data_IF_208488278059
#
_entry.id   IF_208488278059
#
_cell.length_a   1.000
_cell.length_b   1.000
_cell.length_c   1.000
_cell.angle_alpha   90.00
_cell.angle_beta   90.00
_cell.angle_gamma   90.00
#
_symmetry.space_group_name_H-M   'P 1'
#
loop_
_entity.id
_entity.type
_entity.pdbx_description
1 polymer ?
#
# COMPACT_ATOMS: atom_id res chain seq x y z
N UNK A 1 14.86 7.22 -18.44
CA UNK A 1 14.16 7.62 -16.92
C UNK A 1 13.05 7.21 -16.76
N UNK A 2 13.06 6.93 -15.46
CA UNK A 2 11.35 6.15 -15.19
C UNK A 2 11.26 7.48 -13.91
N UNK A 3 10.08 8.57 -15.25
CA UNK A 3 10.03 9.88 -13.73
C UNK A 3 9.20 9.60 -12.29
N UNK A 4 9.77 9.64 -11.61
CA UNK A 4 9.09 10.12 -10.34
C UNK A 4 9.45 11.39 -10.60
N UNK A 5 8.27 12.59 -9.55
CA UNK A 5 8.82 14.03 -10.18
C UNK A 5 9.46 14.54 -9.23
N UNK A 6 9.92 13.51 -7.94
CA UNK A 6 11.17 14.50 -6.82
C UNK A 6 11.26 12.80 -6.08
N UNK A 7 12.42 12.58 -6.18
CA UNK A 7 12.71 11.49 -5.39
C UNK A 7 14.44 11.43 -5.19
N UNK A 8 15.14 10.17 -4.32
CA UNK A 8 16.40 10.49 -3.98
C UNK A 8 16.47 8.69 -3.85
N UNK A 9 17.51 8.59 -4.83
CA UNK A 9 18.32 7.06 -4.41
C UNK A 9 19.81 6.97 -3.65
N UNK A 10 19.68 7.67 -2.45
CA UNK A 10 20.76 7.48 -1.00
C UNK A 10 21.07 9.03 -0.89
N UNK A 11 20.77 9.11 0.71
CA UNK A 11 20.84 10.16 1.20
C UNK A 11 20.63 10.09 3.21
N UNK A 12 21.52 11.01 3.86
CA UNK A 12 21.30 11.04 5.43
C UNK A 12 19.92 11.61 5.93
N UNK A 13 19.66 12.53 5.02
CA UNK A 13 18.46 13.73 5.75
C UNK A 13 17.85 13.81 4.17
N UNK A 14 16.65 13.68 4.35
CA UNK A 14 16.00 14.10 2.73
C UNK A 14 14.41 15.32 3.42
N UNK A 15 14.62 15.93 2.95
CA UNK A 15 13.23 17.02 2.96
C UNK A 15 12.38 17.12 1.94
N UNK A 16 11.44 16.74 1.78
CA UNK A 16 10.45 17.24 0.82
C UNK A 16 9.24 18.17 1.11
N UNK A 17 9.10 19.53 0.77
CA UNK A 17 8.41 20.40 1.48
C UNK A 17 7.66 21.35 0.69
N UNK A 18 6.18 21.39 0.87
CA UNK A 18 5.65 22.32 0.21
C UNK A 18 5.99 22.53 -1.62
N UNK A 19 6.14 21.05 -2.25
CA UNK A 19 6.20 20.97 -3.12
C UNK A 19 4.39 20.83 -4.43
N UNK A 20 4.61 20.88 -5.53
CA UNK A 20 3.15 20.12 -6.05
C UNK A 20 4.11 19.23 -7.11
N UNK A 21 3.00 17.91 -6.95
CA UNK A 21 3.35 17.11 -8.42
C UNK A 21 2.23 16.75 -8.57
N UNK A 22 2.13 16.94 -9.89
CA UNK A 22 0.96 16.40 -10.43
C UNK A 22 1.05 15.59 -12.17
N UNK A 23 0.83 14.21 -11.59
CA UNK A 23 0.90 13.12 -12.81
C UNK A 23 2.42 12.65 -12.48
N UNK A 24 2.75 11.29 -12.71
CA UNK A 24 3.72 10.83 -12.57
C UNK A 24 3.88 9.51 -12.81
N UNK A 25 4.84 9.05 -13.55
CA UNK A 25 5.16 7.97 -14.12
C UNK A 25 5.19 6.57 -13.25
N UNK A 26 6.03 7.06 -11.91
CA UNK A 26 6.70 6.05 -10.70
C UNK A 26 5.80 6.39 -9.95
N UNK A 27 6.41 7.81 -8.78
CA UNK A 27 5.65 8.48 -7.97
C UNK A 27 5.91 9.83 -8.20
N UNK A 28 4.93 10.60 -7.30
CA UNK A 28 4.91 11.88 -7.01
C UNK A 28 6.39 11.86 -6.41
N UNK A 29 6.86 11.32 -4.45
CA UNK A 29 7.71 11.14 -4.11
C UNK A 29 8.66 9.69 -4.20
N UNK A 30 9.44 9.70 -4.55
CA UNK A 30 10.15 7.92 -4.37
C UNK A 30 11.44 8.57 -3.34
N UNK A 31 11.65 7.62 -2.56
CA UNK A 31 12.54 6.98 -2.13
C UNK A 31 12.72 5.83 -2.38
N UNK A 32 14.40 5.98 -3.10
CA UNK A 32 15.03 4.55 -3.30
C UNK A 32 16.24 4.10 -2.90
N UNK A 33 16.79 3.07 -2.61
CA UNK A 33 17.96 1.81 -2.15
C UNK A 33 17.76 2.99 -0.38
N UNK A 34 18.81 3.80 -0.21
CA UNK A 34 18.85 4.22 1.37
C UNK A 34 18.59 5.27 1.44
N UNK A 35 17.85 5.55 2.29
CA UNK A 35 17.58 6.92 3.21
C UNK A 35 17.59 6.51 4.58
N UNK A 36 18.47 7.24 5.87
CA UNK A 36 18.04 7.58 6.58
C UNK A 36 16.87 8.52 7.61
N UNK A 37 16.94 9.37 7.19
CA UNK A 37 15.79 10.32 7.68
C UNK A 37 15.07 10.90 6.40
N UNK A 38 14.25 10.78 6.67
CA UNK A 38 13.22 11.57 5.54
C UNK A 38 11.85 12.25 5.85
N UNK A 39 11.67 13.70 5.68
CA UNK A 39 10.27 13.91 5.95
C UNK A 39 9.77 14.31 4.59
N UNK A 40 8.52 13.93 4.56
CA UNK A 40 7.83 14.48 3.34
C UNK A 40 6.51 15.27 3.70
N UNK A 41 6.16 16.76 3.52
CA UNK A 41 5.55 17.28 4.32
C UNK A 41 5.24 18.99 3.96
N UNK A 42 3.60 18.45 3.69
CA UNK A 42 3.38 20.07 3.02
C UNK A 42 3.00 19.60 1.55
N UNK A 43 2.85 19.06 1.19
CA UNK A 43 2.82 19.16 -0.54
C UNK A 43 1.24 18.77 -0.89
N UNK A 44 1.30 18.91 -2.25
CA UNK A 44 0.10 18.89 -3.06
C UNK A 44 0.68 17.52 -4.19
N UNK A 45 0.05 16.32 -4.30
CA UNK A 45 -0.02 14.98 -4.97
C UNK A 45 -1.41 15.59 -5.86
N UNK A 46 -1.14 15.17 -6.68
CA UNK A 46 -2.97 14.84 -8.15
C UNK A 46 -2.69 13.62 -8.75
N UNK A 47 -3.19 12.81 -8.91
CA UNK A 47 -2.88 11.89 -10.34
C UNK A 47 -4.21 11.78 -10.60
N UNK A 48 -5.00 12.41 -11.82
CA UNK A 48 -5.53 12.58 -12.67
C UNK A 48 -5.47 12.02 -14.31
N UNK A 49 -6.65 12.28 -15.11
CA UNK A 49 -6.66 12.69 -16.43
C UNK A 49 -6.41 13.64 -16.70
N UNK A 50 -5.73 14.06 -17.51
CA UNK A 50 -4.52 15.09 -18.33
C UNK A 50 -4.64 14.79 -19.59
N UNK A 51 -4.96 16.17 -20.36
CA UNK A 51 -5.08 16.44 -21.87
C UNK A 51 -3.33 15.73 -22.15
N UNK A 52 -3.43 14.21 -23.02
CA UNK A 52 -2.35 13.81 -23.23
C UNK A 52 -1.98 14.05 -24.97
N UNK A 53 -0.59 14.74 -25.18
CA UNK A 53 -0.57 14.27 -26.75
C UNK A 53 0.56 13.19 -26.63
N UNK A 54 0.42 12.14 -27.74
CA UNK A 54 1.14 10.83 -28.11
C UNK A 54 2.18 11.79 -29.14
N UNK A 55 1.82 12.98 -29.49
CA UNK A 55 3.25 13.50 -30.47
C UNK A 55 4.50 13.65 -29.57
N UNK A 56 4.28 14.12 -28.06
CA UNK A 56 5.13 14.69 -27.37
C UNK A 56 5.92 13.34 -26.50
N UNK A 57 5.59 12.33 -26.73
CA UNK A 57 6.49 11.00 -25.95
C UNK A 57 5.68 9.95 -26.42
N UNK A 58 6.40 9.26 -26.46
CA UNK A 58 6.97 7.57 -26.55
C UNK A 58 5.97 6.62 -25.84
N UNK A 59 5.59 7.08 -24.56
CA UNK A 59 4.60 6.71 -23.49
C UNK A 59 3.57 6.88 -24.00
N UNK A 60 2.88 5.56 -23.48
CA UNK A 60 1.28 5.95 -23.61
C UNK A 60 1.11 6.72 -22.24
N UNK A 61 -0.11 7.26 -22.02
CA UNK A 61 -0.51 8.08 -21.37
C UNK A 61 -0.86 7.41 -19.78
N UNK A 62 -1.47 6.36 -19.69
CA UNK A 62 -1.40 5.33 -18.60
C UNK A 62 0.11 5.05 -17.92
N UNK A 63 1.08 5.34 -18.23
CA UNK A 63 2.20 5.16 -17.62
C UNK A 63 2.50 6.56 -16.90
N UNK A 64 1.79 7.46 -16.82
CA UNK A 64 2.03 8.86 -16.03
C UNK A 64 1.10 8.79 -14.94
N UNK A 65 -0.10 7.23 -14.26
CA UNK A 65 -0.95 7.29 -13.64
C UNK A 65 0.31 6.35 -12.30
N UNK A 66 1.12 6.91 -11.84
CA UNK A 66 1.55 5.92 -10.48
C UNK A 66 1.43 6.81 -9.05
N UNK A 67 1.96 6.40 -8.37
CA UNK A 67 1.81 6.77 -6.59
C UNK A 67 2.03 8.11 -6.14
N UNK A 68 1.42 7.77 -5.02
CA UNK A 68 1.60 9.56 -4.70
C UNK A 68 3.41 9.55 -3.63
N UNK A 69 3.30 8.72 -3.40
CA UNK A 69 4.77 8.45 -2.46
C UNK A 69 5.04 6.96 -2.71
N UNK A 70 6.29 6.36 -3.00
CA UNK A 70 7.07 5.33 -3.31
C UNK A 70 8.00 5.53 -2.25
N UNK A 71 7.85 4.22 -1.23
CA UNK A 71 9.63 4.10 -0.31
C UNK A 71 9.89 2.52 -0.84
N UNK A 72 10.69 2.33 -2.02
CA UNK A 72 11.02 1.54 -2.62
C UNK A 72 12.79 0.76 -2.00
N UNK A 73 12.93 -0.55 -2.17
CA UNK A 73 14.26 -1.03 -1.75
C UNK A 73 15.15 -1.47 -2.99
N UNK A 74 16.24 -0.89 -2.82
CA UNK A 74 17.21 -1.13 -4.14
C UNK A 74 17.68 -2.31 -4.08
N UNK A 75 18.22 -3.27 -4.99
CA UNK A 75 18.81 -4.27 -5.56
C UNK A 75 19.44 -4.66 -4.28
N UNK A 76 19.46 -5.92 -3.53
CA UNK A 76 19.94 -6.34 -2.25
C UNK A 76 21.24 -6.22 -2.17
N UNK A 77 21.96 -5.73 -1.39
CA UNK A 77 23.46 -5.98 -0.75
C UNK A 77 23.29 -6.23 0.78
N UNK A 78 23.52 -7.15 1.21
CA UNK A 78 24.09 -7.75 2.36
C UNK A 78 24.87 -6.87 3.44
N UNK A 79 25.46 -5.92 2.52
CA UNK A 79 26.03 -4.79 3.40
C UNK A 79 25.89 -3.83 4.23
N UNK A 80 24.36 -3.47 3.40
CA UNK A 80 24.36 -2.11 3.45
C UNK A 80 22.73 -2.27 3.89
N UNK A 81 22.43 -0.99 4.78
CA UNK A 81 21.30 -1.16 5.40
C UNK A 81 19.74 -0.79 4.56
N UNK A 82 19.20 -1.07 3.54
CA UNK A 82 18.57 -0.75 2.28
C UNK A 82 17.50 -0.22 3.04
N UNK A 83 16.45 0.39 2.15
CA UNK A 83 15.32 0.88 2.38
C UNK A 83 15.25 2.77 3.48
N UNK A 84 13.74 2.97 3.39
CA UNK A 84 13.80 4.26 4.46
C UNK A 84 14.25 3.96 5.58
N UNK A 85 14.80 4.24 6.25
CA UNK A 85 15.34 3.80 8.00
C UNK A 85 13.92 4.84 8.70
N UNK A 86 14.02 5.78 9.30
CA UNK A 86 12.63 7.12 9.72
C UNK A 86 12.03 8.01 8.57
N UNK A 87 11.35 7.82 8.69
CA UNK A 87 9.97 8.41 7.64
C UNK A 87 9.28 8.99 8.56
N UNK A 88 8.58 10.07 8.19
CA UNK A 88 8.01 11.16 8.30
C UNK A 88 6.76 11.87 6.76
N UNK A 89 5.72 10.90 6.96
CA UNK A 89 4.80 11.38 5.71
C UNK A 89 3.36 12.61 6.38
N UNK A 90 3.66 13.33 6.60
CA UNK A 90 2.38 13.85 7.24
C UNK A 90 2.33 15.97 6.79
N UNK A 91 1.13 16.32 6.96
CA UNK A 91 0.50 17.26 6.32
C UNK A 91 0.31 17.29 4.98
N UNK A 92 -0.18 16.24 3.80
CA UNK A 92 0.11 16.61 3.04
C UNK A 92 -1.51 16.03 2.60
N UNK A 93 -1.59 16.73 1.37
CA UNK A 93 -3.00 16.71 0.55
C UNK A 93 -2.79 16.01 -0.52
N UNK A 94 -3.29 14.73 -0.73
CA UNK A 94 -3.11 13.26 -2.03
C UNK A 94 -4.66 13.52 -2.61
N UNK A 95 -4.33 13.10 -4.06
CA UNK A 95 -5.65 13.05 -4.40
C UNK A 95 -5.45 12.49 -5.94
N UNK A 96 -6.25 11.60 -5.98
CA UNK A 96 -6.49 10.09 -6.91
C UNK A 96 -8.10 11.43 -7.75
N UNK A 97 -8.16 11.56 -9.12
CA UNK A 97 -8.84 11.71 -9.97
C UNK A 97 -9.26 10.50 -11.02
N UNK A 98 -8.47 9.47 -10.76
CA UNK A 98 -8.80 8.36 -11.62
C UNK A 98 -10.36 7.27 -11.55
N UNK A 99 -10.49 7.07 -12.56
CA UNK A 99 -11.59 6.13 -12.66
C UNK A 99 -11.64 4.60 -11.26
N UNK A 100 -10.96 4.01 -11.91
CA UNK A 100 -11.02 2.16 -11.28
C UNK A 100 -9.34 2.31 -11.00
N UNK A 101 -8.24 3.12 -11.38
CA UNK A 101 -6.85 2.51 -10.41
C UNK A 101 -6.76 3.12 -9.51
N UNK A 102 -5.97 2.63 -8.48
CA UNK A 102 -4.94 2.75 -7.45
C UNK A 102 -4.02 3.40 -7.15
N UNK A 103 -4.13 4.98 -6.49
CA UNK A 103 -2.80 5.53 -6.16
C UNK A 103 -2.99 6.11 -4.93
N UNK A 104 -1.60 6.02 -4.26
CA UNK A 104 -1.19 5.56 -2.67
C UNK A 104 0.16 5.90 -2.47
N UNK A 105 0.18 5.98 -1.12
CA UNK A 105 1.24 5.27 -0.20
C UNK A 105 1.99 4.03 -0.01
N UNK A 106 2.79 3.89 -1.11
CA UNK A 106 3.48 2.23 -1.05
C UNK A 106 4.68 2.56 -0.11
N UNK A 107 4.86 1.37 0.72
CA UNK A 107 5.70 1.40 1.68
C UNK A 107 6.22 -0.16 1.60
N UNK A 108 7.49 -0.48 0.40
CA UNK A 108 7.76 -1.77 -0.15
C UNK A 108 9.06 -1.91 0.86
N UNK A 109 9.62 -0.47 1.38
CA UNK A 109 11.20 -1.10 2.51
C UNK A 109 10.70 0.25 3.13
N UNK A 110 10.96 0.32 4.23
CA UNK A 110 10.76 1.10 5.48
C UNK A 110 10.93 0.39 6.72
N UNK A 111 11.86 1.04 7.81
CA UNK A 111 11.91 0.54 9.15
C UNK A 111 11.51 0.63 9.88
N UNK A 112 11.27 2.43 10.10
CA UNK A 112 10.10 3.37 11.10
C UNK A 112 9.35 4.62 9.96
N UNK A 113 8.02 3.85 9.82
CA UNK A 113 7.15 5.35 8.97
C UNK A 113 6.26 5.57 9.66
N UNK A 114 5.74 6.86 9.97
CA UNK A 114 4.74 7.89 10.46
C UNK A 114 4.44 8.61 8.92
N UNK A 115 2.84 8.00 8.83
CA UNK A 115 1.99 8.47 7.81
C UNK A 115 0.86 8.85 8.43
N UNK A 116 0.99 10.56 8.83
CA UNK A 116 0.26 11.61 10.15
C UNK A 116 -0.35 12.77 9.41
N UNK A 117 -1.55 13.39 10.05
CA UNK A 117 -2.00 14.61 9.74
C UNK A 117 -2.44 14.46 7.84
N UNK A 118 -2.15 13.21 7.29
CA UNK A 118 -2.55 14.08 5.47
C UNK A 118 -3.86 13.90 5.56
N UNK A 119 -4.44 14.69 4.44
CA UNK A 119 -5.45 14.53 3.73
C UNK A 119 -5.77 13.55 2.78
N UNK A 120 -6.45 12.27 2.50
CA UNK A 120 -5.86 11.39 1.16
C UNK A 120 -7.66 10.98 0.42
N UNK A 121 -8.04 11.75 -0.70
CA UNK A 121 -8.80 11.39 -1.53
C UNK A 121 -8.23 10.43 -2.56
N UNK A 122 -9.34 9.75 -2.10
CA UNK A 122 -9.72 8.36 -3.35
C UNK A 122 -7.85 7.20 -3.56
N UNK A 123 -7.35 7.87 -2.47
CA UNK A 123 -5.64 6.90 -2.39
C UNK A 123 -6.33 6.02 -1.07
N UNK A 124 -5.13 5.41 -1.31
CA UNK A 124 -4.84 4.21 -0.11
C UNK A 124 -3.10 4.22 1.04
N UNK A 125 -3.35 4.03 1.92
CA UNK A 125 -1.64 3.42 2.28
C UNK A 125 -1.68 2.21 2.67
N UNK A 126 -0.18 1.66 1.87
CA UNK A 126 0.15 0.17 1.70
C UNK A 126 1.47 -0.23 2.02
N UNK A 127 1.15 -1.04 3.45
CA UNK A 127 2.86 -1.82 3.81
C UNK A 127 2.28 -3.26 3.32
N UNK A 128 3.50 -3.63 1.94
CA UNK A 128 3.49 -4.66 1.69
C UNK A 128 5.05 -4.98 1.28
N UNK A 129 5.37 -6.28 1.20
CA UNK A 129 7.01 -6.48 0.83
C UNK A 129 6.57 -6.51 -0.93
N UNK A 130 7.95 -6.48 -1.25
CA UNK A 130 8.31 -6.10 -2.63
C UNK A 130 8.38 -7.75 -2.69
N UNK A 131 7.97 -8.10 -4.03
CA UNK A 131 8.55 -9.13 -4.57
C UNK A 131 9.38 -8.90 -6.14
N UNK A 132 10.52 -9.74 -6.09
CA UNK A 132 11.28 -10.06 -7.34
C UNK A 132 11.10 -11.48 -8.01
N UNK A 133 10.81 -11.08 -9.31
CA UNK A 133 10.98 -12.06 -10.28
C UNK A 133 12.45 -12.47 -10.18
N UNK A 134 13.00 -13.39 -10.13
CA UNK A 134 14.43 -13.80 -9.90
C UNK A 134 14.73 -15.14 -10.69
N UNK A 135 15.82 -15.38 -11.51
CA UNK A 135 16.23 -16.49 -12.54
C UNK A 135 16.66 -17.65 -11.20
N UNK A 136 15.78 -18.37 -11.09
CA UNK A 136 16.51 -20.07 -10.31
C UNK A 136 17.91 -20.18 -10.35
N UNK A 137 18.82 -20.12 -9.51
CA UNK A 137 20.33 -20.12 -9.81
C UNK A 137 20.75 -21.28 -8.55
N UNK A 138 21.81 -21.87 -8.49
CA UNK A 138 22.34 -22.44 -7.63
C UNK A 138 22.73 -21.80 -6.07
N UNK A 139 22.91 -20.03 -6.45
CA UNK A 139 23.45 -19.24 -5.53
C UNK A 139 21.91 -18.88 -4.53
N UNK A 140 20.78 -18.56 -5.01
CA UNK A 140 19.71 -18.52 -4.41
C UNK A 140 18.68 -19.77 -4.04
N UNK A 141 19.08 -21.13 -4.75
CA UNK A 141 18.33 -22.30 -4.32
C UNK A 141 17.92 -22.35 -2.81
N UNK A 142 19.09 -22.15 -1.70
CA UNK A 142 19.36 -22.75 -0.15
C UNK A 142 19.25 -21.44 0.59
N UNK A 143 18.66 -20.26 0.35
CA UNK A 143 18.95 -19.32 1.35
C UNK A 143 17.42 -19.17 2.20
N UNK A 144 17.81 -19.49 3.44
CA UNK A 144 16.49 -19.83 4.47
C UNK A 144 15.57 -18.62 4.49
N UNK A 145 16.02 -17.54 4.05
CA UNK A 145 15.06 -16.12 4.56
C UNK A 145 14.21 -16.20 3.54
N UNK A 146 13.12 -16.93 3.07
CA UNK A 146 12.63 -17.66 1.70
C UNK A 146 11.02 -18.36 1.92
N UNK A 147 9.93 -17.60 2.94
CA UNK A 147 8.94 -18.28 3.14
C UNK A 147 7.86 -18.20 2.24
N UNK A 148 7.94 -19.60 1.24
CA UNK A 148 7.74 -20.69 0.15
C UNK A 148 6.43 -19.74 -0.24
N UNK A 149 6.38 -19.36 -1.34
CA UNK A 149 4.93 -19.17 -2.53
C UNK A 149 5.11 -19.85 -3.68
N UNK A 150 4.61 -20.93 -3.89
CA UNK A 150 4.73 -21.52 -4.89
C UNK A 150 4.01 -21.41 -6.29
N UNK A 151 4.96 -22.08 -7.40
CA UNK A 151 4.50 -22.01 -8.98
C UNK A 151 5.04 -20.86 -9.73
N UNK A 152 5.63 -21.14 -10.96
CA UNK A 152 6.99 -20.81 -11.98
C UNK A 152 5.67 -20.57 -13.64
N UNK A 153 5.88 -19.41 -14.13
CA UNK A 153 5.96 -19.42 -15.41
C UNK A 153 7.25 -19.50 -16.14
N UNK A 154 7.38 -20.87 -16.59
CA UNK A 154 8.45 -21.13 -17.52
C UNK A 154 8.80 -20.52 -18.64
N UNK A 155 9.41 -19.73 -19.03
CA UNK A 155 9.97 -18.92 -20.03
C UNK A 155 10.91 -19.26 -20.67
N UNK A 156 11.03 -19.98 -21.92
CA UNK A 156 11.84 -20.64 -22.78
C UNK A 156 13.03 -21.85 -22.19
N UNK A 157 12.39 -22.27 -21.40
CA UNK A 157 13.08 -23.43 -20.30
C UNK A 157 13.77 -23.28 -19.01
N UNK A 158 13.55 -21.98 -18.86
CA UNK A 158 14.06 -21.18 -17.82
C UNK A 158 13.45 -21.60 -16.48
N UNK A 159 13.17 -21.93 -14.79
CA UNK A 159 12.69 -21.38 -14.29
C UNK A 159 12.85 -19.60 -13.02
N UNK A 160 11.69 -19.38 -13.08
CA UNK A 160 12.19 -17.89 -12.42
C UNK A 160 11.24 -18.33 -11.27
N UNK A 161 11.80 -17.84 -10.39
CA UNK A 161 11.23 -17.65 -8.69
C UNK A 161 10.54 -16.53 -8.52
N UNK A 162 9.41 -16.06 -7.52
CA UNK A 162 9.63 -14.90 -6.83
C UNK A 162 9.85 -15.01 -5.50
N UNK A 163 10.67 -14.13 -5.19
CA UNK A 163 11.61 -13.37 -4.44
C UNK A 163 10.71 -12.86 -3.70
N UNK A 164 10.29 -12.71 -2.30
CA UNK A 164 10.44 -12.22 -1.51
C UNK A 164 11.03 -12.30 -0.26
N UNK A 165 11.56 -11.01 -0.06
CA UNK A 165 12.74 -10.72 1.01
C UNK A 165 12.31 -10.27 2.18
N UNK A 166 12.18 -11.38 3.17
CA UNK A 166 11.77 -11.03 4.59
C UNK A 166 12.63 -10.54 5.64
N UNK A 167 13.51 -9.86 5.41
CA UNK A 167 14.28 -8.94 6.05
C UNK A 167 13.73 -7.65 6.84
N UNK A 168 12.61 -8.10 6.60
CA UNK A 168 12.03 -6.67 7.88
C UNK A 168 11.27 -6.93 9.19
N UNK A 169 12.44 -7.72 9.80
CA UNK A 169 11.78 -7.85 11.25
C UNK A 169 11.86 -6.81 12.11
N UNK A 170 12.66 -5.64 11.54
CA UNK A 170 12.03 -4.31 12.33
C UNK A 170 11.18 -3.40 11.89
N UNK A 171 10.58 -3.94 10.51
CA UNK A 171 9.41 -2.70 10.38
C UNK A 171 8.12 -2.40 11.17
N UNK A 172 8.61 -1.14 11.02
CA UNK A 172 7.23 -0.48 11.83
C UNK A 172 6.38 0.65 11.18
N UNK A 173 5.12 0.18 11.53
CA UNK A 173 4.15 1.46 10.21
C UNK A 173 2.96 1.81 11.08
N UNK A 174 3.12 3.25 11.18
CA UNK A 174 2.20 4.18 12.08
C UNK A 174 1.39 4.81 11.05
N UNK A 175 -0.36 4.83 11.06
CA UNK A 175 -0.97 4.98 10.06
C UNK A 175 -1.84 5.99 11.22
N UNK A 176 -1.82 7.55 11.82
CA UNK A 176 -2.45 7.73 12.61
C UNK A 176 -3.09 9.31 12.30
N UNK A 177 -4.17 9.68 12.96
CA UNK A 177 -4.90 11.85 12.47
C UNK A 177 -4.86 11.50 11.09
N UNK A 178 -4.74 10.87 10.22
CA UNK A 178 -5.52 11.07 8.54
C UNK A 178 -6.76 10.84 8.21
N UNK A 179 -7.49 11.99 7.38
CA UNK A 179 -8.42 11.70 6.67
C UNK A 179 -8.41 11.09 5.36
N UNK A 180 -9.04 10.28 4.94
CA UNK A 180 -9.78 9.69 4.09
C UNK A 180 -10.77 9.61 3.15
N UNK A 181 -10.93 9.97 2.22
CA UNK A 181 -12.08 10.54 2.02
C UNK A 181 -12.05 9.51 0.09
N UNK A 182 -13.00 8.60 -0.06
CA UNK A 182 -13.50 7.69 -1.20
C UNK A 182 -14.97 7.85 -1.76
N UNK A 183 -14.60 8.09 -2.87
CA UNK A 183 -15.29 8.72 -4.03
C UNK A 183 -15.54 7.72 -5.40
N UNK A 184 -14.60 6.93 -5.32
CA UNK A 184 -14.33 6.13 -6.09
C UNK A 184 -15.37 5.54 -6.48
N UNK A 185 -16.03 4.89 -7.77
CA UNK A 185 -17.09 3.64 -7.58
C UNK A 185 -16.16 2.52 -6.92
N UNK A 186 -14.79 2.07 -6.98
CA UNK A 186 -14.49 1.10 -7.19
C UNK A 186 -14.40 1.11 -5.27
N UNK A 187 -14.67 -0.22 -5.07
CA UNK A 187 -14.44 -0.78 -3.40
C UNK A 187 -12.49 -0.89 -3.27
N UNK A 188 -11.83 -0.12 -2.48
CA UNK A 188 -10.11 -0.19 -2.29
C UNK A 188 -10.39 0.09 -1.03
N UNK A 189 -9.00 -0.54 -0.10
CA UNK A 189 -8.86 -0.53 1.17
C UNK A 189 -8.08 1.20 1.64
N UNK A 190 -8.82 1.90 2.36
CA UNK A 190 -8.05 3.15 3.00
C UNK A 190 -6.79 2.59 2.86
N UNK A 191 -6.50 1.61 3.81
CA UNK A 191 -5.03 0.90 4.68
C UNK A 191 -5.15 -0.60 4.65
N UNK A 192 -4.02 -0.69 3.63
CA UNK A 192 -3.98 -2.42 4.04
C UNK A 192 -2.23 -2.60 4.45
N UNK A 193 -2.71 -3.80 5.07
CA UNK A 193 -1.11 -4.03 6.12
C UNK A 193 -1.08 -5.41 5.20
N UNK A 194 -0.59 -6.00 4.21
CA UNK A 194 -0.17 -6.98 3.23
C UNK A 194 1.27 -7.63 3.20
N UNK A 195 2.39 -7.41 4.33
CA UNK A 195 3.32 -7.70 4.35
C UNK A 195 4.45 -7.98 5.71
N UNK A 196 5.40 -7.95 5.61
CA UNK A 196 6.40 -8.04 6.68
C UNK A 196 6.01 -6.82 7.75
N UNK A 197 5.81 -7.14 9.23
CA UNK A 197 5.90 -5.82 9.68
C UNK A 197 5.85 -6.48 11.36
N UNK A 198 6.47 -5.81 12.24
CA UNK A 198 6.85 -5.99 13.22
C UNK A 198 6.02 -5.69 13.88
N UNK A 199 5.38 -4.15 13.93
CA UNK A 199 4.78 -3.64 14.61
C UNK A 199 3.53 -2.56 13.62
N UNK A 200 2.31 -2.61 14.10
CA UNK A 200 1.57 -1.57 12.98
C UNK A 200 0.70 -1.02 13.64
N UNK A 201 0.59 0.34 13.68
CA UNK A 201 -0.43 1.04 14.51
C UNK A 201 -1.08 2.02 13.50
N UNK A 202 -2.72 1.87 13.56
CA UNK A 202 -3.95 2.20 12.77
C UNK A 202 -4.76 2.85 13.65
N UNK A 203 -4.32 4.25 13.98
CA UNK A 203 -5.12 5.04 15.35
C UNK A 203 -5.67 6.12 15.12
N UNK A 204 -6.76 6.55 15.31
CA UNK A 204 -7.14 7.94 15.06
C UNK A 204 -7.56 8.51 13.78
N UNK A 205 -7.77 7.89 12.90
CA UNK A 205 -7.82 7.88 11.35
C UNK A 205 -9.61 8.56 10.95
N UNK A 206 -9.89 9.01 10.44
CA UNK A 206 -11.64 9.31 9.91
C UNK A 206 -11.47 8.66 8.56
N UNK A 207 -12.48 7.49 8.23
CA UNK A 207 -12.39 6.61 7.12
C UNK A 207 -13.58 6.68 6.00
N UNK A 208 -14.10 7.68 5.58
CA UNK A 208 -15.37 7.68 4.78
C UNK A 208 -15.35 7.84 3.28
N UNK A 209 -16.21 6.66 3.15
CA UNK A 209 -17.14 6.39 1.77
C UNK A 209 -17.68 7.67 1.51
N UNK A 210 -18.02 8.02 0.50
CA UNK A 210 -19.07 9.07 0.36
C UNK A 210 -19.55 8.67 -1.21
N UNK A 211 -20.78 9.48 -1.02
CA UNK A 211 -21.29 8.87 -2.70
C UNK A 211 -20.43 9.33 -3.83
N UNK A 212 -20.42 8.52 -4.91
CA UNK A 212 -19.57 8.72 -5.77
C UNK A 212 -20.66 9.66 -7.19
N UNK A 213 -19.68 10.89 -7.42
CA UNK A 213 -20.90 12.45 -7.83
C UNK A 213 -19.34 12.19 -8.91
N UNK A 214 -18.54 11.62 -9.15
CA UNK A 214 -17.41 11.42 -10.14
C UNK A 214 -17.77 10.65 -10.96
N UNK A 215 -18.47 11.25 -12.64
CA UNK A 215 -18.24 9.91 -14.01
C UNK A 215 -17.16 10.10 -14.75
N UNK A 216 -16.90 9.12 -15.19
CA UNK A 216 -15.87 8.49 -15.86
C UNK A 216 -16.40 7.75 -17.39
N UNK A 217 -15.73 8.34 -18.35
CA UNK A 217 -15.83 7.66 -19.69
C UNK A 217 -15.13 6.78 -19.70
N UNK A 218 -15.81 5.64 -21.33
CA UNK A 218 -15.30 4.29 -20.85
C UNK A 218 -13.52 4.52 -21.47
N UNK A 219 -13.47 6.14 -21.95
CA UNK A 219 -12.07 6.10 -22.91
C UNK A 219 -11.81 5.99 -21.84
N UNK A 220 -11.73 6.87 -20.60
CA UNK A 220 -10.58 7.02 -18.86
C UNK A 220 -10.23 5.98 -18.67
N UNK A 221 -11.32 4.91 -18.42
CA UNK A 221 -11.36 3.67 -17.82
C UNK A 221 -10.57 3.31 -18.74
N UNK A 222 -10.54 2.67 -19.89
CA UNK A 222 -9.68 1.86 -20.96
C UNK A 222 -8.23 2.49 -20.48
N UNK A 223 -7.91 3.96 -20.82
CA UNK A 223 -6.60 4.31 -20.88
C UNK A 223 -5.77 3.77 -18.95
N UNK A 224 -7.11 3.46 -18.08
CA UNK A 224 -6.39 2.95 -16.99
C UNK A 224 -5.86 1.55 -16.72
N UNK A 225 -6.39 0.86 -17.44
CA UNK A 225 -5.94 -0.72 -17.87
C UNK A 225 -4.82 -1.29 -18.32
N UNK A 226 -3.87 -0.18 -18.74
CA UNK A 226 -2.58 -0.65 -18.88
C UNK A 226 -2.10 -0.83 -17.50
N UNK A 227 -0.82 -1.55 -17.41
CA UNK A 227 -0.33 -2.26 -16.41
C UNK A 227 0.35 -1.02 -15.44
N UNK A 228 0.36 -0.55 -14.45
CA UNK A 228 0.82 0.03 -13.45
C UNK A 228 2.21 -0.97 -13.57
N UNK A 229 3.21 0.36 -13.63
CA UNK A 229 4.51 -0.44 -13.44
C UNK A 229 5.42 -0.23 -12.14
N UNK A 230 4.45 -0.54 -11.57
CA UNK A 230 4.50 -1.04 -9.77
C UNK A 230 5.94 -2.05 -9.76
N UNK A 231 6.99 -2.18 -10.60
CA UNK A 231 8.28 -3.34 -10.63
C UNK A 231 9.40 -2.67 -11.27
N UNK A 232 9.97 -1.70 -10.73
CA UNK A 232 11.26 -1.65 -11.40
C UNK A 232 11.73 -3.23 -11.22
N UNK A 233 12.07 -4.04 -12.24
CA UNK A 233 12.63 -4.97 -12.55
C UNK A 233 11.77 -6.58 -12.97
N UNK A 234 10.19 -6.13 -12.60
CA UNK A 234 9.53 -7.42 -13.26
C UNK A 234 9.47 -7.06 -14.84
N UNK A 235 9.74 -8.22 -15.08
CA UNK A 235 9.74 -8.86 -16.68
C UNK A 235 7.88 -8.80 -16.79
N UNK A 236 7.42 -7.74 -17.19
CA UNK A 236 6.14 -7.90 -17.93
C UNK A 236 5.35 -9.26 -17.06
N UNK A 237 4.46 -9.44 -16.69
CA UNK A 237 3.55 -10.35 -15.94
C UNK A 237 2.46 -9.66 -15.32
N UNK A 238 1.80 -9.53 -16.37
CA UNK A 238 0.04 -9.16 -15.89
C UNK A 238 -0.32 -10.15 -15.28
N UNK A 239 0.16 -10.75 -13.84
CA UNK A 239 -0.59 -11.90 -13.26
C UNK A 239 -0.52 -11.03 -11.70
N UNK A 240 0.27 -10.79 -11.40
CA UNK A 240 0.61 -9.71 -10.11
C UNK A 240 -0.12 -8.12 -9.67
N UNK A 241 -1.30 -8.56 -10.20
CA UNK A 241 -2.53 -7.25 -10.49
C UNK A 241 -3.31 -7.39 -9.23
N UNK A 242 -3.02 -7.79 -8.10
CA UNK A 242 -3.75 -7.61 -6.97
C UNK A 242 -3.99 -6.82 -5.93
N UNK A 243 -3.82 -5.45 -6.86
CA UNK A 243 -4.58 -4.31 -6.24
C UNK A 243 -5.97 -3.51 -7.56
N UNK A 244 -6.28 -4.94 -8.60
CA UNK A 244 -7.23 -4.32 -9.49
C UNK A 244 -8.72 -5.57 -8.24
N UNK A 245 -9.47 -4.28 -8.21
CA UNK A 245 -10.86 -4.97 -7.27
C UNK A 245 -11.03 -5.84 -6.72
N UNK A 246 -10.29 -6.75 -6.39
CA UNK A 246 -10.56 -8.59 -5.86
C UNK A 246 -9.94 -8.58 -4.85
N UNK A 247 -9.85 -7.86 -4.09
CA UNK A 247 -9.38 -7.72 -2.63
C UNK A 247 -10.86 -7.33 -1.41
N UNK A 248 -11.64 -8.34 -0.74
CA UNK A 248 -12.34 -7.69 -0.64
C UNK A 248 -12.93 -6.11 -0.02
N UNK A 249 -13.77 -5.78 -0.68
CA UNK A 249 -14.09 -4.27 0.19
C UNK A 249 -14.24 -3.84 1.77
N UNK A 250 -12.83 -3.52 2.16
CA UNK A 250 -12.64 -3.37 3.78
C UNK A 250 -12.09 -2.07 3.60
N UNK A 251 -12.27 -1.18 5.00
CA UNK A 251 -11.91 -0.01 5.00
C UNK A 251 -10.12 -0.06 5.62
N UNK A 252 -10.17 -1.01 5.94
CA UNK A 252 -8.40 -1.27 7.03
C UNK A 252 -8.92 -2.50 6.86
N UNK A 253 -7.22 -3.11 6.33
CA UNK A 253 -6.81 -4.66 5.92
C UNK A 253 -6.01 -5.18 6.84
N UNK A 254 -5.81 -6.19 6.91
CA UNK A 254 -4.88 -6.67 7.93
C UNK A 254 -4.53 -8.21 7.32
N UNK A 255 -3.46 -8.51 6.81
CA UNK A 255 -3.26 -9.56 6.12
C UNK A 255 -1.74 -9.87 5.91
N UNK A 256 -0.69 -9.78 7.35
CA UNK A 256 0.48 -9.69 7.03
C UNK A 256 0.94 -10.90 6.58
N UNK A 257 2.50 -10.71 6.49
CA UNK A 257 3.35 -12.15 6.10
C UNK A 257 3.94 -12.78 7.19
N UNK A 258 4.15 -11.93 8.22
CA UNK A 258 4.73 -12.24 9.20
C UNK A 258 4.30 -11.50 10.34
N UNK A 259 4.36 -12.25 11.53
CA UNK A 259 3.90 -11.86 12.95
C UNK A 259 4.68 -10.80 14.00
N UNK A 260 3.68 -10.06 14.32
CA UNK A 260 4.23 -8.89 14.73
C UNK A 260 2.69 -8.74 15.86
N UNK A 261 3.02 -7.30 16.39
CA UNK A 261 1.79 -6.48 16.90
C UNK A 261 1.13 -5.64 16.46
N UNK A 262 -0.03 -6.00 15.75
CA UNK A 262 -1.51 -4.76 15.13
C UNK A 262 -2.25 -3.98 15.84
N UNK A 263 -2.02 -2.82 16.24
CA UNK A 263 -3.31 -2.05 16.80
C UNK A 263 -4.09 -1.13 15.91
N UNK A 264 -5.73 -1.55 15.84
CA UNK A 264 -6.53 -0.91 15.49
C UNK A 264 -7.23 -0.20 16.02
N UNK A 265 -6.79 1.24 16.74
CA UNK A 265 -7.59 1.94 17.60
C UNK A 265 -8.14 2.84 17.23
N UNK A 266 -9.69 3.52 17.35
CA UNK A 266 -10.06 4.91 17.98
C UNK A 266 -10.21 5.17 16.46
N UNK A 267 -10.26 4.43 15.32
CA UNK A 267 -10.88 4.97 14.26
C UNK A 267 -12.31 5.37 14.07
N UNK A 268 -12.48 6.15 13.32
CA UNK A 268 -14.02 6.21 12.77
C UNK A 268 -13.93 5.90 11.06
N UNK A 269 -15.44 4.93 10.87
CA UNK A 269 -15.01 4.38 9.93
C UNK A 269 -16.82 4.55 9.41
N UNK A 270 -17.21 4.88 8.11
CA UNK A 270 -18.01 4.97 7.40
C UNK A 270 -18.61 4.76 6.01
N UNK A 271 -19.44 4.27 5.86
CA UNK A 271 -19.61 4.02 4.62
C UNK A 271 -19.18 2.71 3.71
N UNK A 272 -18.44 1.91 4.97
CA UNK A 272 -18.03 0.27 4.34
C UNK A 272 -18.94 -0.84 4.99
N UNK A 273 -19.27 -1.31 3.92
CA UNK A 273 -19.92 -2.96 4.47
C UNK A 273 -19.20 -3.68 5.22
N UNK A 274 -17.60 -3.43 5.08
CA UNK A 274 -16.29 -4.52 5.99
C UNK A 274 -15.38 -3.29 6.51
N UNK A 275 -15.47 -3.14 7.63
CA UNK A 275 -14.69 -1.93 8.13
C UNK A 275 -13.33 -2.51 8.85
N UNK A 276 -13.42 -3.55 9.40
CA UNK A 276 -11.76 -3.63 9.61
C UNK A 276 -12.14 -5.37 9.11
N UNK A 277 -11.00 -5.29 8.41
CA UNK A 277 -10.50 -7.60 8.05
C UNK A 277 -9.30 -7.64 8.59
N UNK A 278 -9.15 -8.68 9.52
CA UNK A 278 -8.00 -9.14 9.58
C UNK A 278 -7.99 -10.65 9.05
N UNK A 279 -6.94 -10.96 8.93
CA UNK A 279 -6.04 -12.43 8.36
C UNK A 279 -5.12 -12.77 9.69
N UNK A 280 -5.43 -14.38 9.66
CA UNK A 280 -3.81 -15.24 10.34
C UNK A 280 -2.92 -14.88 9.48
N UNK A 281 -1.88 -14.59 9.63
CA UNK A 281 -0.24 -14.66 8.70
C UNK A 281 -0.38 -16.08 8.17
N UNK A 282 0.06 -15.58 6.97
CA UNK A 282 -0.07 -16.95 5.19
C UNK A 282 1.60 -17.58 5.69
N UNK A 283 2.82 -17.21 6.38
CA UNK A 283 3.37 -17.93 6.37
C UNK A 283 3.56 -18.16 8.28
N UNK A 284 3.59 -19.37 8.52
CA UNK A 284 3.68 -20.13 9.77
C UNK A 284 4.81 -20.76 9.93
N UNK A 285 5.68 -21.07 9.05
CA UNK A 285 7.24 -21.62 9.04
C UNK A 285 7.95 -21.33 10.19
N UNK A 286 7.92 -20.53 11.12
CA UNK A 286 8.47 -20.30 12.28
C UNK A 286 7.62 -20.34 13.21
N UNK A 287 7.99 -22.04 14.48
CA UNK A 287 7.62 -22.06 15.46
C UNK A 287 7.61 -21.24 17.13
N UNK A 288 7.82 -19.50 16.35
CA UNK A 288 8.16 -18.83 17.29
C UNK A 288 7.09 -17.49 17.11
N UNK A 289 6.30 -17.98 16.45
CA UNK A 289 5.51 -16.50 15.94
C UNK A 289 4.03 -16.28 16.70
N UNK A 290 4.37 -15.30 16.99
CA UNK A 290 2.76 -14.77 18.17
C UNK A 290 1.91 -13.57 17.33
N UNK A 291 1.11 -13.59 16.80
CA UNK A 291 0.28 -12.51 16.65
C UNK A 291 -0.25 -11.79 17.48
N UNK A 292 -0.38 -10.55 17.78
CA UNK A 292 -0.53 -9.95 18.78
C UNK A 292 -1.45 -9.06 18.08
N UNK A 293 -2.76 -9.30 18.31
CA UNK A 293 -3.87 -8.11 17.21
C UNK A 293 -4.65 -7.44 18.02
N UNK A 294 -4.89 -6.50 18.48
CA UNK A 294 -5.99 -5.62 19.36
C UNK A 294 -6.53 -4.27 18.40
N UNK A 295 -8.10 -4.85 18.37
CA UNK A 295 -9.26 -3.65 17.65
C UNK A 295 -9.59 -2.98 18.68
N UNK A 296 -9.63 -2.07 19.28
CA UNK A 296 -10.24 -1.28 20.42
C UNK A 296 -10.86 0.02 20.14
N UNK A 297 -11.85 0.46 20.96
CA UNK A 297 -12.74 1.61 20.33
C UNK A 297 -12.37 2.49 19.25
N UNK A 298 -13.18 1.59 17.95
CA UNK A 298 -13.40 1.94 16.40
C UNK A 298 -14.46 2.25 16.52
N UNK A 299 -15.05 3.29 16.19
CA UNK A 299 -16.47 3.75 15.61
C UNK A 299 -17.32 3.21 14.03
N UNK A 300 -17.60 2.26 13.75
CA UNK A 300 -17.93 1.79 12.46
C UNK A 300 -19.56 1.47 11.83
N UNK A 301 -19.59 1.99 11.06
CA UNK A 301 -21.04 1.15 10.12
C UNK A 301 -20.89 -0.06 9.56
N UNK A 302 -19.87 -0.81 9.62
CA UNK A 302 -19.40 -1.82 8.26
C UNK A 302 -18.79 -2.84 9.99
N UNK A 303 -18.56 -3.55 9.03
CA UNK A 303 -18.27 -5.64 10.20
C UNK A 303 -16.81 -4.82 10.18
N UNK A 304 -16.80 -5.85 11.39
CA UNK A 304 -15.67 -6.15 12.07
C UNK A 304 -14.97 -8.02 12.25
N UNK A 305 -14.16 -7.86 11.08
CA UNK A 305 -13.74 -9.34 10.81
C UNK A 305 -12.81 -9.85 11.30
N UNK A 306 -12.37 -10.67 12.61
CA UNK A 306 -11.04 -10.87 12.67
C UNK A 306 -10.84 -12.74 12.68
N UNK A 307 -9.33 -13.06 12.53
CA UNK A 307 -9.09 -14.41 12.22
C UNK A 307 -9.61 -15.20 13.75
N UNK A 308 -10.06 -16.24 13.91
CA UNK A 308 -10.26 -17.50 15.03
C UNK A 308 -9.24 -17.39 15.78
N UNK A 309 -9.99 -17.59 16.78
CA UNK A 309 -8.90 -17.86 18.00
C UNK A 309 -7.71 -18.87 18.14
N UNK A 310 -6.26 -18.64 18.01
CA UNK A 310 -5.39 -19.88 17.74
C UNK A 310 -4.29 -19.49 19.23
N UNK A 311 -3.72 -20.80 19.60
CA UNK A 311 -3.12 -20.71 20.82
C UNK A 311 -1.34 -19.31 20.56
N UNK A 312 -1.76 -19.47 19.57
CA UNK A 312 -0.55 -18.56 18.18
C UNK A 312 -1.00 -17.21 18.53
N UNK A 313 -2.25 -17.04 18.49
CA UNK A 313 -2.27 -15.27 18.19
C UNK A 313 -3.34 -15.02 19.62
N UNK A 314 -2.94 -13.70 19.76
CA UNK A 314 -3.30 -12.35 21.28
C UNK A 314 -4.52 -11.91 20.04
N UNK A 315 -5.72 -12.28 19.72
CA UNK A 315 -6.67 -11.37 19.24
C UNK A 315 -7.50 -10.96 20.22
N UNK A 316 -8.14 -9.35 20.39
CA UNK A 316 -9.07 -8.96 21.00
C UNK A 316 -9.55 -7.95 20.21
N UNK A 317 -10.72 -8.41 20.50
CA UNK A 317 -11.87 -6.92 20.13
C UNK A 317 -12.51 -6.02 20.80
N UNK A 318 -12.63 -5.35 21.47
CA UNK A 318 -13.27 -4.52 22.76
C UNK A 318 -13.65 -3.47 22.25
N UNK A 319 -14.48 -2.81 23.60
CA UNK A 319 -15.22 -1.53 23.31
C UNK A 319 -14.95 -0.65 21.91
N UNK A 320 -15.14 -1.79 20.37
CA UNK A 320 -15.97 -0.85 19.37
C UNK A 320 -17.38 -0.32 19.62
N UNK A 321 -17.42 0.75 18.81
CA UNK A 321 -18.92 1.34 18.62
C UNK A 321 -19.38 0.88 17.05
N UNK A 322 -20.70 -0.17 16.77
CA UNK A 322 -21.85 -0.22 15.54
C UNK A 322 -22.33 0.68 15.79
N UNK A 323 -22.12 1.83 14.56
CA UNK A 323 -23.26 2.98 14.30
C UNK A 323 -24.71 1.75 13.45
N UNK A 324 -25.67 1.88 13.10
CA UNK A 324 -26.44 1.95 12.36
C UNK A 324 -25.86 1.76 11.26
N UNK A 325 -26.37 0.65 10.29
CA UNK A 325 -26.12 0.60 8.75
C UNK A 325 -26.11 2.02 8.25
N UNK A 326 -25.01 3.06 7.64
CA UNK A 326 -25.59 4.12 6.31
C UNK A 326 -26.42 3.44 5.89
N UNK A 327 -27.61 4.12 5.29
CA UNK A 327 -28.14 3.91 3.83
C UNK A 327 -27.17 3.79 2.90
N UNK A 328 -27.46 2.64 2.30
CA UNK A 328 -26.44 2.83 0.79
C UNK A 328 -26.30 4.60 0.08
N UNK A 329 -25.20 4.84 -0.55
CA UNK A 329 -25.03 6.00 -0.98
C UNK A 329 -26.33 6.05 -2.10
N UNK A 330 -27.12 6.68 -2.04
CA UNK A 330 -28.57 6.69 -2.81
C UNK A 330 -27.83 7.33 -4.62
N UNK A 331 -27.93 6.43 -5.37
CA UNK A 331 -27.93 7.04 -6.79
C UNK A 331 -28.98 7.57 -7.26
N UNK A 332 -29.09 9.23 -6.85
CA UNK A 332 -29.50 9.98 -6.93
C UNK A 332 -29.30 10.97 -8.35
N UNK A 333 -29.25 10.45 -9.48
CA UNK A 333 -29.32 10.70 -10.95
C UNK A 333 -28.08 11.65 -11.23
#
# INVERSE_FOLDING_TARGET
MWDYSYGSEGGENLIFSNNISINSSVAGFMVMYWSEKVLITGNLVIVRHEPFDPALTKQKESAYFGQFVRLHHGPHNPEDKYGAGSVAITGNLFINELADRPSGISIEAGRDVLVSGNKIINGLVRKHDEINLVKESDANRDMDEFAAQRVFPKENGVAYRMLRYAGADASRVTVTGNEFILRQPGDKPAILIDGTVSRAFIKDNIIRKETTYLTFTDAQRENEKSPPRFMLYSENKAEDRELTCSTPATAIGIAPESTGMTLVQGNIIEGWVKSITAEAPKNTLSDTSHLSLLVTGNTTDGAITLPPPSPRATIKADANITLPPSPPPTHTR
#
